data_IF_907536224825
#
_entry.id   IF_907536224825
#
_cell.length_a   1.000
_cell.length_b   1.000
_cell.length_c   1.000
_cell.angle_alpha   90.00
_cell.angle_beta   90.00
_cell.angle_gamma   90.00
#
_symmetry.space_group_name_H-M   'P 1'
#
loop_
_entity.id
_entity.type
_entity.pdbx_description
1 polymer ?
#
# COMPACT_ATOMS: atom_id res chain seq x y z
N UNK A 1 9.65 -47.19 -8.81
CA UNK A 1 8.82 -45.85 -9.76
C UNK A 1 7.29 -45.29 -8.45
N UNK A 2 7.09 -44.08 -8.50
CA UNK A 2 5.85 -43.63 -8.31
C UNK A 2 4.77 -44.14 -9.65
N UNK A 3 3.90 -43.69 -9.16
CA UNK A 3 2.61 -43.93 -10.13
C UNK A 3 2.62 -42.33 -10.64
N UNK A 4 1.48 -42.61 -11.56
CA UNK A 4 1.61 -41.05 -12.09
C UNK A 4 0.53 -40.38 -10.97
N UNK A 5 -0.56 -40.95 -10.22
CA UNK A 5 -1.34 -40.67 -9.63
C UNK A 5 -0.31 -40.01 -8.16
N UNK A 6 0.05 -41.00 -7.76
CA UNK A 6 1.43 -40.58 -6.34
C UNK A 6 1.89 -39.02 -6.72
N UNK A 7 2.68 -39.25 -7.96
CA UNK A 7 3.17 -38.12 -8.19
C UNK A 7 2.49 -36.43 -8.36
N UNK A 8 0.81 -37.21 -8.61
CA UNK A 8 -0.32 -35.45 -8.82
C UNK A 8 -0.49 -35.32 -7.13
N UNK A 9 -0.77 -36.67 -6.27
CA UNK A 9 -0.96 -36.50 -4.96
C UNK A 9 -0.22 -35.72 -4.44
N UNK A 10 1.24 -36.13 -4.66
CA UNK A 10 2.20 -35.49 -3.60
C UNK A 10 2.41 -34.22 -4.18
N UNK A 11 2.13 -33.68 -5.24
CA UNK A 11 2.43 -32.26 -6.09
C UNK A 11 1.58 -31.36 -5.69
N UNK A 12 0.08 -31.87 -5.33
CA UNK A 12 -0.79 -31.46 -4.60
C UNK A 12 -0.72 -30.72 -3.11
N UNK A 13 -0.09 -32.08 -2.05
CA UNK A 13 -0.35 -32.30 -1.10
C UNK A 13 1.10 -31.05 -0.76
N UNK A 14 2.14 -31.28 -1.44
CA UNK A 14 3.41 -30.44 -1.54
C UNK A 14 2.77 -28.86 -1.59
N UNK A 15 2.04 -28.55 -2.67
CA UNK A 15 1.77 -27.26 -3.20
C UNK A 15 0.75 -26.64 -1.74
N UNK A 16 0.01 -27.24 -1.36
CA UNK A 16 -0.91 -27.08 0.01
C UNK A 16 0.20 -26.62 0.97
N UNK A 17 0.98 -28.15 1.78
CA UNK A 17 1.63 -27.40 2.93
C UNK A 17 2.77 -26.10 2.26
N UNK A 18 3.25 -26.00 1.12
CA UNK A 18 3.88 -24.81 1.12
C UNK A 18 2.83 -23.66 1.55
N UNK A 19 1.85 -23.13 0.44
CA UNK A 19 1.36 -22.47 1.18
C UNK A 19 0.77 -22.02 2.58
N UNK A 20 0.45 -23.47 3.30
CA UNK A 20 0.14 -23.44 4.90
C UNK A 20 1.47 -22.65 5.20
N UNK A 21 3.07 -22.96 4.86
CA UNK A 21 3.64 -22.75 5.69
C UNK A 21 4.23 -21.05 5.05
N UNK A 22 3.71 -20.55 3.99
CA UNK A 22 3.84 -19.28 3.84
C UNK A 22 2.80 -18.11 4.87
N UNK A 23 1.93 -18.65 5.02
CA UNK A 23 0.62 -18.40 5.77
C UNK A 23 1.46 -18.47 7.28
N UNK A 24 2.01 -19.53 7.71
CA UNK A 24 2.36 -19.46 9.11
C UNK A 24 3.55 -18.36 9.03
N UNK A 25 4.37 -18.19 8.07
CA UNK A 25 5.61 -17.13 8.32
C UNK A 25 4.85 -15.83 8.47
N UNK A 26 3.70 -15.25 7.57
CA UNK A 26 3.00 -13.90 7.64
C UNK A 26 2.32 -13.84 8.88
N UNK A 27 1.61 -15.02 9.79
CA UNK A 27 1.31 -14.72 10.94
C UNK A 27 2.01 -15.02 11.87
N UNK A 28 3.57 -15.36 11.65
CA UNK A 28 4.97 -15.14 13.05
C UNK A 28 5.05 -13.53 12.84
N UNK A 29 4.87 -12.73 11.74
CA UNK A 29 4.79 -11.55 12.09
C UNK A 29 3.71 -10.87 12.54
N UNK A 30 2.72 -11.16 11.94
CA UNK A 30 1.40 -10.43 12.27
C UNK A 30 1.32 -10.61 14.13
N UNK A 31 1.63 -12.40 14.52
CA UNK A 31 1.57 -12.41 16.34
C UNK A 31 2.56 -11.40 16.74
N UNK A 32 3.79 -11.46 16.58
CA UNK A 32 4.34 -10.28 17.15
C UNK A 32 4.67 -8.74 17.14
N UNK A 33 4.29 -8.46 16.06
CA UNK A 33 3.53 -6.99 15.99
C UNK A 33 2.34 -7.45 16.72
N UNK A 34 1.28 -7.83 16.92
CA UNK A 34 0.10 -8.21 17.76
C UNK A 34 0.49 -7.84 19.25
N UNK A 35 1.73 -8.71 19.25
CA UNK A 35 1.96 -8.33 21.01
C UNK A 35 2.53 -7.11 21.40
N UNK A 36 3.36 -6.62 20.46
CA UNK A 36 3.49 -5.30 20.42
C UNK A 36 2.67 -3.82 20.27
N UNK A 37 1.46 -4.56 20.14
CA UNK A 37 0.39 -3.29 20.35
C UNK A 37 -0.21 -2.42 18.98
N UNK A 38 1.05 -3.01 17.91
CA UNK A 38 0.43 -2.95 16.13
C UNK A 38 -0.63 -3.52 16.15
N UNK A 39 -1.46 -2.46 15.56
CA UNK A 39 -2.74 -3.28 14.71
C UNK A 39 -2.72 -4.02 13.02
N UNK A 40 -3.19 -5.58 13.03
CA UNK A 40 -2.94 -6.04 11.86
C UNK A 40 -4.32 -5.61 10.87
N UNK A 41 -4.70 -4.94 10.16
CA UNK A 41 -5.62 -5.57 9.24
C UNK A 41 -6.09 -6.56 8.52
N UNK A 42 -4.95 -7.28 8.18
CA UNK A 42 -5.37 -8.39 7.39
C UNK A 42 -4.20 -9.04 6.53
N UNK A 43 -3.85 -10.25 6.19
CA UNK A 43 -2.67 -10.96 5.43
C UNK A 43 -3.56 -11.27 3.83
N UNK A 44 -2.89 -10.71 3.10
CA UNK A 44 -2.94 -11.14 1.51
C UNK A 44 -1.68 -12.12 1.36
N UNK A 45 -2.34 -13.08 0.96
CA UNK A 45 -1.54 -14.13 -0.31
C UNK A 45 -1.49 -13.54 -1.38
N UNK A 46 -0.03 -13.67 -2.09
CA UNK A 46 0.24 -13.22 -3.44
C UNK A 46 0.73 -14.77 -3.80
N UNK A 47 0.81 -14.82 -5.18
CA UNK A 47 1.38 -16.26 -5.77
C UNK A 47 2.76 -16.49 -5.33
N UNK A 48 3.58 -15.11 -5.36
CA UNK A 48 4.96 -14.92 -4.73
C UNK A 48 5.22 -15.08 -3.14
N UNK A 49 4.19 -14.76 -2.28
CA UNK A 49 4.61 -14.63 -1.13
C UNK A 49 3.31 -14.42 -0.54
N UNK A 50 3.25 -13.82 0.99
CA UNK A 50 2.35 -12.88 1.78
C UNK A 50 2.64 -11.59 1.73
N UNK A 51 1.60 -10.71 2.13
CA UNK A 51 1.90 -9.37 2.57
C UNK A 51 0.67 -9.24 3.77
N UNK A 52 1.35 -9.09 5.09
CA UNK A 52 0.93 -8.65 5.98
C UNK A 52 0.63 -6.96 6.61
N UNK A 53 -0.84 -6.59 6.02
CA UNK A 53 -0.86 -5.21 6.59
C UNK A 53 -0.56 -4.50 7.66
N UNK A 54 0.28 -4.31 8.35
CA UNK A 54 0.72 -3.93 9.96
C UNK A 54 0.42 -2.23 9.74
N UNK A 55 -0.21 -2.05 10.62
CA UNK A 55 -0.34 -1.00 10.93
C UNK A 55 0.08 -0.07 11.84
N UNK A 56 1.71 1.35 11.51
CA UNK A 56 2.03 1.75 12.60
C UNK A 56 3.38 1.21 12.35
N UNK A 57 4.34 1.62 13.15
CA UNK A 57 5.94 1.60 12.72
C UNK A 57 6.42 1.08 13.96
N UNK A 58 7.31 -0.02 14.00
CA UNK A 58 7.70 -0.51 15.31
C UNK A 58 8.62 0.95 16.37
N UNK A 59 8.62 1.35 17.32
CA UNK A 59 8.88 2.49 18.27
C UNK A 59 10.07 2.61 18.44
N UNK A 60 10.88 1.33 18.09
CA UNK A 60 12.09 0.81 18.55
C UNK A 60 12.60 -0.20 18.15
N UNK A 61 14.41 -0.18 17.64
CA UNK A 61 15.13 -1.35 16.84
C UNK A 61 15.06 -2.52 17.30
N UNK A 62 14.73 -2.72 18.58
CA UNK A 62 14.52 -4.39 18.68
C UNK A 62 13.02 -4.66 18.60
N UNK A 63 11.50 -3.58 18.86
CA UNK A 63 10.91 -4.27 18.13
C UNK A 63 10.34 -4.68 16.92
N UNK A 64 11.12 -3.60 15.48
CA UNK A 64 11.40 -3.62 14.38
C UNK A 64 12.13 -5.45 14.23
N UNK A 65 13.22 -5.59 14.79
CA UNK A 65 13.83 -6.83 14.76
C UNK A 65 12.97 -8.27 14.77
N UNK A 66 12.53 -7.60 15.97
CA UNK A 66 11.80 -8.96 16.79
C UNK A 66 10.42 -9.55 15.56
N UNK A 67 9.88 -8.30 15.03
CA UNK A 67 8.91 -8.39 13.97
C UNK A 67 9.66 -9.04 13.21
N UNK A 68 10.54 -8.51 12.13
CA UNK A 68 11.28 -8.93 11.00
C UNK A 68 11.91 -10.49 11.19
N UNK A 69 11.94 -10.89 12.30
CA UNK A 69 12.63 -12.17 12.11
C UNK A 69 11.86 -13.03 12.39
N UNK A 70 10.55 -12.74 12.73
CA UNK A 70 9.64 -13.57 12.94
C UNK A 70 8.97 -14.56 12.55
N UNK A 71 8.83 -14.32 11.12
CA UNK A 71 8.51 -14.80 10.01
C UNK A 71 9.29 -15.96 9.85
N UNK A 72 10.49 -15.27 8.87
CA UNK A 72 11.88 -16.33 9.02
C UNK A 72 12.25 -17.71 9.72
N UNK A 73 12.15 -16.95 11.27
CA UNK A 73 12.03 -18.18 12.50
C UNK A 73 11.07 -19.12 12.02
N UNK A 74 9.54 -18.97 12.14
CA UNK A 74 8.83 -19.76 11.87
C UNK A 74 9.35 -20.90 10.66
N UNK A 75 9.55 -20.15 9.56
CA UNK A 75 9.81 -21.02 8.11
C UNK A 75 11.20 -21.62 8.07
N UNK A 76 12.05 -21.39 8.93
CA UNK A 76 13.44 -21.95 9.78
C UNK A 76 12.70 -22.91 10.48
N UNK A 77 12.18 -22.76 11.53
CA UNK A 77 11.43 -24.49 12.79
C UNK A 77 10.75 -25.08 11.94
N UNK A 78 9.34 -24.54 10.33
CA UNK A 78 9.10 -25.78 10.52
C UNK A 78 9.88 -26.61 9.21
N UNK A 79 10.87 -25.86 8.57
CA UNK A 79 12.25 -26.83 7.66
C UNK A 79 13.08 -27.36 8.60
N UNK A 80 13.27 -27.23 9.69
CA UNK A 80 14.23 -27.97 10.48
C UNK A 80 13.78 -29.23 10.98
N UNK A 81 12.53 -28.85 11.89
CA UNK A 81 11.36 -30.14 11.92
C UNK A 81 11.59 -31.00 10.63
N UNK A 82 11.02 -30.63 9.69
CA UNK A 82 10.55 -31.83 8.66
C UNK A 82 11.80 -32.57 8.42
N UNK A 83 13.08 -31.57 7.81
CA UNK A 83 14.21 -32.33 7.66
C UNK A 83 14.42 -33.30 8.40
N UNK A 84 14.88 -32.73 10.10
CA UNK A 84 14.94 -33.50 11.19
C UNK A 84 14.09 -34.74 11.22
N UNK A 85 12.63 -34.80 10.99
CA UNK A 85 11.53 -35.84 11.20
C UNK A 85 12.54 -36.82 9.42
N UNK A 86 12.64 -36.51 8.23
CA UNK A 86 12.98 -36.96 7.72
C UNK A 86 13.89 -37.84 7.97
N UNK A 87 15.49 -37.42 8.18
CA UNK A 87 16.24 -37.92 8.91
C UNK A 87 16.33 -38.54 9.11
N UNK A 88 15.13 -38.73 10.56
CA UNK A 88 15.01 -40.10 11.94
C UNK A 88 14.75 -40.86 11.31
N UNK A 89 13.97 -41.15 10.34
CA UNK A 89 12.69 -42.10 9.68
C UNK A 89 13.11 -42.14 8.31
N UNK A 90 13.90 -41.61 7.74
CA UNK A 90 14.61 -41.98 6.44
C UNK A 90 15.22 -43.48 6.39
N UNK A 91 14.55 -44.66 5.94
CA UNK A 91 15.72 -45.73 6.21
C UNK A 91 17.16 -45.86 5.37
N UNK A 92 17.95 -46.14 5.77
CA UNK A 92 19.69 -45.83 4.77
C UNK A 92 19.17 -46.83 4.18
N UNK A 93 19.12 -48.08 3.94
CA UNK A 93 19.09 -48.88 2.63
C UNK A 93 17.43 -48.78 1.84
N UNK A 94 16.57 -48.78 2.26
CA UNK A 94 15.74 -48.28 1.58
C UNK A 94 15.86 -47.77 -0.11
N UNK A 95 16.26 -47.96 -1.22
CA UNK A 95 16.46 -47.25 -2.72
C UNK A 95 14.98 -46.67 -2.96
N UNK A 96 13.90 -46.79 -2.35
CA UNK A 96 12.83 -46.11 -3.01
C UNK A 96 11.84 -44.89 -1.68
N UNK A 97 12.28 -44.34 -2.16
CA UNK A 97 11.71 -42.74 -0.99
C UNK A 97 10.32 -42.66 -1.26
N UNK A 98 9.11 -43.25 -0.49
CA UNK A 98 8.21 -43.06 -0.35
C UNK A 98 7.13 -41.74 -0.87
N UNK A 99 6.09 -41.46 -1.37
CA UNK A 99 5.51 -40.74 -2.19
C UNK A 99 5.25 -39.78 -0.60
N UNK A 100 5.72 -40.24 0.83
CA UNK A 100 5.27 -39.34 1.97
C UNK A 100 7.01 -38.81 1.87
N UNK A 101 8.22 -39.50 2.50
CA UNK A 101 9.02 -38.95 2.63
C UNK A 101 9.58 -37.83 1.44
N UNK A 102 9.73 -37.87 0.57
CA UNK A 102 9.37 -36.78 -0.41
C UNK A 102 8.84 -35.66 -0.47
N UNK A 103 7.84 -35.50 0.16
CA UNK A 103 6.56 -34.61 0.70
C UNK A 103 7.27 -33.51 1.28
N UNK A 104 7.93 -34.89 2.51
CA UNK A 104 8.58 -33.84 3.77
C UNK A 104 9.42 -33.82 3.32
N UNK A 105 10.20 -34.21 2.88
CA UNK A 105 11.80 -33.36 2.39
C UNK A 105 11.27 -32.39 1.55
N UNK A 106 11.04 -32.38 1.06
CA UNK A 106 10.91 -30.99 -0.54
C UNK A 106 9.91 -29.91 0.45
N UNK A 107 8.78 -29.98 0.93
CA UNK A 107 8.45 -29.41 2.04
C UNK A 107 9.46 -28.24 3.02
N UNK A 108 10.39 -29.49 4.22
CA UNK A 108 11.08 -28.78 4.90
C UNK A 108 12.43 -28.21 4.04
N UNK A 109 12.95 -28.33 3.00
CA UNK A 109 13.75 -27.89 2.26
C UNK A 109 13.45 -26.85 1.80
N UNK A 110 12.09 -26.62 1.27
CA UNK A 110 11.81 -25.16 0.71
C UNK A 110 11.81 -24.48 1.74
N UNK A 111 11.50 -24.74 3.27
CA UNK A 111 10.88 -23.67 3.83
C UNK A 111 12.28 -23.33 4.34
N UNK A 112 13.40 -23.68 4.74
CA UNK A 112 14.87 -23.31 5.06
C UNK A 112 15.13 -22.07 3.71
N UNK A 113 15.06 -22.43 2.65
CA UNK A 113 15.27 -21.90 1.70
C UNK A 113 14.46 -20.32 1.53
N UNK A 114 13.42 -20.42 2.20
CA UNK A 114 12.47 -19.39 2.00
C UNK A 114 12.89 -18.36 3.30
N UNK A 115 12.91 -19.50 4.38
CA UNK A 115 13.70 -18.80 5.20
C UNK A 115 14.99 -17.66 5.42
N UNK A 116 15.98 -18.63 4.55
CA UNK A 116 17.21 -17.73 3.95
C UNK A 116 16.95 -16.98 3.09
N UNK A 117 15.98 -17.26 1.95
CA UNK A 117 16.16 -15.89 1.08
C UNK A 117 15.29 -14.87 1.73
N UNK A 118 14.23 -14.82 2.61
CA UNK A 118 13.98 -13.95 3.42
C UNK A 118 15.04 -13.02 4.69
N UNK A 119 15.79 -14.27 4.99
CA UNK A 119 16.90 -13.20 5.38
C UNK A 119 18.34 -12.45 4.82
N UNK A 120 18.34 -12.57 3.49
CA UNK A 120 18.96 -11.74 2.75
C UNK A 120 19.17 -10.68 3.02
N UNK A 121 20.08 -9.51 3.50
CA UNK A 121 20.32 -8.04 3.90
C UNK A 121 19.98 -6.99 2.51
N UNK A 122 18.77 -6.67 2.89
CA UNK A 122 18.62 -5.67 1.63
C UNK A 122 16.79 -5.87 1.39
N UNK A 123 16.08 -4.67 1.29
CA UNK A 123 14.90 -4.21 0.87
C UNK A 123 14.59 -5.31 -0.59
N UNK A 124 13.63 -5.67 -0.60
CA UNK A 124 12.51 -5.51 0.07
C UNK A 124 12.00 -6.91 1.32
N UNK A 125 13.69 -7.67 1.03
CA UNK A 125 13.03 -9.28 2.06
C UNK A 125 13.48 -8.83 3.43
N UNK A 126 12.55 -9.33 4.46
CA UNK A 126 12.51 -9.59 5.89
C UNK A 126 14.18 -9.16 6.69
N UNK A 127 15.08 -9.42 5.68
CA UNK A 127 16.83 -9.29 6.62
C UNK A 127 17.09 -7.86 6.24
N UNK A 128 16.33 -7.08 4.93
CA UNK A 128 16.44 -5.67 4.70
C UNK A 128 16.17 -5.17 6.22
N UNK A 129 14.85 -5.81 6.64
CA UNK A 129 14.06 -5.08 8.12
C UNK A 129 15.27 -5.64 8.75
N UNK A 130 15.65 -6.47 9.51
CA UNK A 130 16.69 -7.10 9.61
C UNK A 130 17.82 -6.09 10.20
N UNK A 131 18.27 -6.07 9.11
CA UNK A 131 19.75 -5.01 8.58
C UNK A 131 19.35 -3.61 9.41
N UNK A 132 18.29 -3.18 8.52
CA UNK A 132 17.80 -1.53 9.01
C UNK A 132 17.78 -1.53 10.68
N UNK A 133 17.34 -2.44 11.30
CA UNK A 133 16.93 -2.53 13.19
C UNK A 133 18.31 -2.52 13.53
N UNK A 134 19.28 -2.91 12.81
CA UNK A 134 20.66 -3.56 13.39
C UNK A 134 21.27 -2.35 13.02
N UNK A 135 21.38 -1.23 12.17
CA UNK A 135 22.34 -0.39 11.91
C UNK A 135 21.41 1.01 12.60
N UNK A 136 19.71 0.89 12.79
CA UNK A 136 19.28 1.58 13.48
C UNK A 136 19.62 1.54 15.00
N UNK A 137 19.66 0.33 15.70
CA UNK A 137 20.11 0.07 17.08
C UNK A 137 21.53 0.30 17.40
N UNK A 138 22.59 0.68 16.43
CA UNK A 138 23.74 0.56 16.71
C UNK A 138 24.27 2.27 16.47
N UNK A 139 23.16 3.26 15.25
CA UNK A 139 23.64 4.18 14.85
C UNK A 139 22.81 5.55 15.77
N UNK A 140 21.49 5.03 16.49
CA UNK A 140 20.16 6.14 16.76
C UNK A 140 19.56 6.47 15.70
N UNK A 141 20.20 6.67 14.39
CA UNK A 141 19.38 6.82 12.73
C UNK A 141 18.85 6.55 12.48
N UNK A 142 17.10 6.29 12.44
CA UNK A 142 16.78 5.57 11.43
C UNK A 142 16.75 5.48 10.40
N UNK A 143 16.70 6.79 9.82
CA UNK A 143 17.09 7.95 8.13
C UNK A 143 18.02 6.83 7.65
N UNK A 144 19.74 6.97 8.28
CA UNK A 144 20.86 6.53 7.64
C UNK A 144 20.58 4.96 7.78
N UNK A 145 19.74 4.30 8.64
CA UNK A 145 19.41 3.11 8.68
C UNK A 145 18.52 1.77 7.60
N UNK A 146 17.92 3.10 6.98
CA UNK A 146 17.02 2.97 6.25
C UNK A 146 17.94 2.85 4.68
N UNK A 147 18.45 4.10 4.03
CA UNK A 147 19.59 4.15 3.14
C UNK A 147 20.12 2.75 3.12
N UNK A 148 21.16 2.40 4.16
CA UNK A 148 22.13 1.70 4.30
C UNK A 148 21.09 0.16 3.76
N UNK A 149 19.77 -0.17 4.43
CA UNK A 149 19.26 -1.62 3.94
C UNK A 149 18.27 -1.30 2.09
N UNK A 150 18.27 -0.04 1.91
CA UNK A 150 18.06 -0.11 0.37
C UNK A 150 19.19 0.06 -0.01
N UNK A 151 20.49 0.27 0.03
CA UNK A 151 21.76 0.27 -0.63
C UNK A 151 22.44 -1.06 -1.14
N UNK A 152 22.17 -1.84 0.58
CA UNK A 152 22.13 -3.09 0.34
C UNK A 152 21.51 -4.03 -1.00
N UNK A 153 20.33 -3.78 -0.44
CA UNK A 153 19.41 -4.24 -1.49
C UNK A 153 19.53 -4.15 -2.98
N UNK A 154 19.90 -3.14 -3.03
CA UNK A 154 20.43 -3.08 -4.53
C UNK A 154 21.28 -3.43 -4.76
N UNK A 155 22.21 -3.65 -3.90
CA UNK A 155 24.01 -4.53 -4.12
C UNK A 155 23.05 -5.82 -5.03
N UNK A 156 22.51 -6.37 -4.15
CA UNK A 156 22.41 -7.74 -3.83
C UNK A 156 21.41 -7.55 -5.64
N UNK A 157 20.57 -7.33 -5.48
CA UNK A 157 19.88 -6.89 -6.71
C UNK A 157 20.59 -7.21 -8.07
N UNK A 158 21.94 -6.21 -8.25
CA UNK A 158 22.85 -5.92 -9.39
C UNK A 158 23.69 -7.09 -9.17
N UNK A 159 24.09 -8.13 -7.94
CA UNK A 159 24.52 -9.41 -8.30
C UNK A 159 23.96 -10.29 -8.78
N UNK A 160 22.38 -10.87 -8.55
CA UNK A 160 21.51 -11.36 -9.04
C UNK A 160 21.53 -11.28 -10.58
N UNK A 161 20.92 -9.78 -11.17
CA UNK A 161 21.49 -10.00 -12.66
C UNK A 161 22.32 -10.07 -13.09
N UNK A 162 24.10 -9.89 -12.57
CA UNK A 162 25.07 -10.33 -13.06
C UNK A 162 24.99 -12.06 -13.12
N UNK A 163 24.62 -12.67 -12.29
CA UNK A 163 24.88 -14.19 -12.06
C UNK A 163 23.26 -14.57 -13.20
N UNK A 164 22.60 -13.98 -13.48
CA UNK A 164 21.42 -14.50 -14.19
C UNK A 164 22.60 -14.00 -15.91
N UNK A 165 22.83 -12.71 -15.62
CA UNK A 165 23.65 -12.92 -17.12
C UNK A 165 24.71 -13.80 -18.07
N UNK A 166 25.36 -13.84 -16.42
CA UNK A 166 26.57 -15.25 -16.56
C UNK A 166 26.05 -16.56 -16.90
N UNK A 167 24.92 -16.78 -16.24
CA UNK A 167 24.20 -18.45 -16.50
C UNK A 167 23.73 -18.49 -18.11
N UNK A 168 23.17 -17.11 -18.76
CA UNK A 168 22.65 -17.06 -20.31
C UNK A 168 24.30 -17.42 -20.93
N UNK A 169 25.53 -16.64 -20.46
CA UNK A 169 26.86 -17.21 -21.06
C UNK A 169 27.28 -18.66 -20.87
N UNK A 170 26.79 -19.04 -19.91
CA UNK A 170 26.99 -20.82 -19.88
C UNK A 170 25.96 -21.65 -20.52
N UNK A 171 25.04 -20.89 -21.43
CA UNK A 171 23.90 -22.18 -21.79
C UNK A 171 22.92 -22.46 -21.11
N UNK A 172 22.54 -21.82 -20.05
CA UNK A 172 21.37 -21.96 -19.45
C UNK A 172 20.83 -20.64 -19.43
N UNK A 173 19.90 -20.75 -20.61
CA UNK A 173 19.31 -19.38 -21.12
C UNK A 173 17.81 -19.27 -20.11
N UNK A 174 17.47 -20.26 -19.90
CA UNK A 174 16.30 -20.58 -19.07
C UNK A 174 16.09 -19.81 -17.73
N UNK A 175 17.46 -20.82 -16.74
CA UNK A 175 17.92 -20.60 -15.83
C UNK A 175 18.02 -18.66 -15.53
N UNK A 176 18.93 -18.47 -16.53
CA UNK A 176 19.28 -16.87 -15.94
C UNK A 176 18.02 -16.05 -16.39
N UNK A 177 16.95 -16.24 -17.26
CA UNK A 177 15.85 -15.90 -17.94
C UNK A 177 15.06 -15.83 -16.61
N UNK A 178 15.08 -16.74 -15.80
CA UNK A 178 14.33 -16.78 -14.93
C UNK A 178 14.58 -15.78 -13.42
N UNK A 179 16.37 -16.07 -13.09
CA UNK A 179 16.97 -15.14 -12.47
C UNK A 179 16.76 -13.88 -12.58
N UNK A 180 16.81 -12.90 -13.82
CA UNK A 180 16.31 -11.95 -13.96
C UNK A 180 14.90 -11.81 -13.99
N UNK A 181 13.88 -12.21 -13.83
CA UNK A 181 12.59 -12.19 -13.57
C UNK A 181 12.59 -12.15 -11.96
N UNK A 182 12.99 -12.63 -11.13
CA UNK A 182 12.91 -12.42 -9.76
C UNK A 182 13.83 -11.51 -9.26
N UNK A 183 14.88 -10.83 -9.89
CA UNK A 183 15.62 -9.56 -9.69
C UNK A 183 15.02 -8.50 -10.27
N UNK A 184 14.03 -8.65 -11.27
CA UNK A 184 13.14 -7.00 -11.72
C UNK A 184 11.79 -7.55 -11.24
N UNK A 185 11.18 -8.52 -10.12
CA UNK A 185 10.33 -8.49 -8.87
C UNK A 185 10.72 -7.63 -7.92
N UNK A 186 11.84 -8.40 -7.44
CA UNK A 186 12.83 -8.05 -6.28
C UNK A 186 12.76 -6.14 -6.64
N UNK A 187 13.35 -5.65 -7.19
CA UNK A 187 13.36 -4.43 -7.52
C UNK A 187 12.04 -3.37 -7.78
N UNK A 188 11.09 -4.19 -8.00
CA UNK A 188 9.64 -3.63 -8.24
C UNK A 188 9.19 -3.17 -6.77
N UNK A 189 9.35 -4.58 -5.99
CA UNK A 189 8.75 -4.42 -4.72
C UNK A 189 9.41 -3.34 -3.43
N UNK A 190 11.12 -3.34 -3.73
CA UNK A 190 11.61 -2.24 -3.20
C UNK A 190 11.13 -0.84 -3.64
N UNK A 191 10.92 -0.15 -4.62
CA UNK A 191 10.57 0.68 -4.52
C UNK A 191 9.11 0.97 -4.35
N UNK A 192 8.19 0.06 -4.46
CA UNK A 192 7.03 0.53 -3.42
C UNK A 192 7.03 0.76 -1.96
N UNK A 193 8.16 -0.46 -1.78
CA UNK A 193 8.41 0.30 0.13
C UNK A 193 9.00 1.49 0.33
N UNK A 194 9.95 1.89 -0.92
CA UNK A 194 10.85 3.29 -0.86
C UNK A 194 9.51 4.11 -1.18
N UNK A 195 8.65 4.30 -1.48
CA UNK A 195 7.43 5.15 -1.59
C UNK A 195 6.70 5.51 -0.41
N UNK A 196 6.37 4.54 0.35
CA UNK A 196 5.96 4.29 1.96
C UNK A 196 7.23 4.41 3.11
N UNK A 197 8.22 4.43 2.86
CA UNK A 197 9.42 4.94 3.42
C UNK A 197 9.33 6.49 3.52
N UNK A 198 9.55 6.85 2.40
CA UNK A 198 9.33 8.38 1.91
C UNK A 198 8.54 8.80 2.59
N UNK A 199 7.21 8.65 2.46
CA UNK A 199 5.90 9.28 2.92
C UNK A 199 6.30 9.22 4.43
N UNK A 200 6.50 8.14 4.86
CA UNK A 200 6.45 7.76 6.53
C UNK A 200 7.59 8.99 7.13
N UNK A 201 8.15 9.29 6.53
CA UNK A 201 9.37 10.25 7.08
C UNK A 201 9.00 11.70 7.26
N UNK A 202 8.03 11.98 7.30
CA UNK A 202 7.23 13.11 7.59
C UNK A 202 5.86 12.77 8.55
N UNK A 203 6.32 13.36 9.93
CA UNK A 203 4.77 12.21 10.65
C UNK A 203 3.71 13.04 9.82
N UNK A 204 2.37 12.53 9.73
CA UNK A 204 1.47 12.69 9.14
C UNK A 204 0.56 14.20 9.55
N UNK A 205 0.63 14.39 10.98
CA UNK A 205 1.02 16.06 11.17
C UNK A 205 1.56 16.52 10.22
N UNK A 206 2.45 16.98 9.94
CA UNK A 206 3.16 17.72 9.22
C UNK A 206 2.94 18.24 7.79
N UNK A 207 2.56 16.96 6.85
CA UNK A 207 2.33 16.44 5.97
C UNK A 207 1.11 17.32 5.69
N UNK A 208 0.11 17.76 6.50
CA UNK A 208 -1.36 18.43 6.55
C UNK A 208 -0.85 19.74 6.81
N UNK A 209 0.00 20.02 7.06
CA UNK A 209 0.09 21.56 7.48
C UNK A 209 0.69 22.50 6.13
N UNK A 210 -0.05 22.16 5.16
CA UNK A 210 0.15 22.81 3.78
C UNK A 210 -1.01 24.03 3.74
N UNK A 211 -1.47 25.20 3.44
CA UNK A 211 -2.46 26.32 3.13
C UNK A 211 -3.49 25.63 1.95
N UNK A 212 -4.57 25.38 2.50
CA UNK A 212 -5.73 24.88 1.73
C UNK A 212 -5.86 25.69 0.16
N UNK A 213 -5.54 27.05 0.83
CA UNK A 213 -5.50 28.22 -0.77
C UNK A 213 -4.32 27.60 -1.65
N UNK A 214 -3.19 27.02 -1.69
CA UNK A 214 -3.12 26.24 -2.30
C UNK A 214 -2.97 25.22 -3.06
N UNK A 215 -3.79 24.78 -2.99
CA UNK A 215 -4.88 23.14 -3.60
C UNK A 215 -6.09 22.89 -4.02
N UNK A 216 -6.65 24.71 -3.60
CA UNK A 216 -8.10 24.52 -4.12
C UNK A 216 -7.98 24.57 -5.20
N UNK A 217 -9.05 24.59 -6.12
CA UNK A 217 -9.21 24.47 -7.41
C UNK A 217 -10.36 25.56 -7.44
N UNK A 218 -10.44 25.99 -8.54
CA UNK A 218 -11.39 27.13 -9.26
C UNK A 218 -12.40 26.96 -8.68
N UNK A 219 -13.80 27.39 -8.54
CA UNK A 219 -15.15 27.11 -8.45
C UNK A 219 -15.73 26.72 -9.85
N UNK A 220 -15.93 25.51 -10.30
CA UNK A 220 -16.99 25.32 -11.29
C UNK A 220 -17.96 26.13 -11.90
N UNK A 221 -18.79 26.31 -13.32
CA UNK A 221 -19.89 26.82 -12.90
C UNK A 221 -20.57 26.58 -12.38
N UNK A 222 -21.64 27.47 -12.10
CA UNK A 222 -22.40 27.11 -10.88
C UNK A 222 -24.09 27.28 -11.90
N UNK A 223 -24.68 25.91 -11.36
CA UNK A 223 -25.75 25.74 -12.07
C UNK A 223 -26.80 26.64 -11.17
N UNK A 224 -27.73 27.16 -12.29
CA UNK A 224 -28.90 28.13 -11.51
C UNK A 224 -30.05 27.21 -10.94
N UNK A 225 -30.28 27.88 -9.84
CA UNK A 225 -31.57 27.03 -8.93
C UNK A 225 -32.74 26.59 -10.00
N UNK A 226 -33.17 27.48 -10.80
CA UNK A 226 -34.15 27.41 -11.61
C UNK A 226 -34.03 26.27 -12.90
N UNK A 227 -32.85 25.53 -13.30
CA UNK A 227 -32.93 24.78 -14.10
C UNK A 227 -33.21 23.26 -13.91
N UNK A 228 -33.80 22.85 -15.28
CA UNK A 228 -34.52 21.69 -14.80
C UNK A 228 -32.87 20.15 -14.59
N UNK A 229 -33.38 19.53 -14.08
CA UNK A 229 -32.23 18.10 -14.03
C UNK A 229 -32.30 17.78 -15.46
N UNK A 230 -32.71 17.59 -16.52
CA UNK A 230 -32.56 17.33 -17.47
C UNK A 230 -31.64 17.88 -18.14
N UNK A 231 -31.81 19.56 -18.64
CA UNK A 231 -30.56 20.62 -19.03
C UNK A 231 -29.19 20.45 -18.38
N UNK A 232 -29.26 20.16 -16.78
CA UNK A 232 -27.96 20.02 -16.20
C UNK A 232 -27.23 18.91 -16.67
N UNK A 233 -27.81 17.32 -16.90
CA UNK A 233 -26.99 16.78 -17.36
C UNK A 233 -27.25 16.10 -18.61
N UNK A 234 -27.67 17.05 -19.49
CA UNK A 234 -27.07 17.37 -20.99
C UNK A 234 -25.88 18.17 -20.77
N UNK A 235 -25.80 19.38 -19.85
CA UNK A 235 -24.23 20.19 -19.85
C UNK A 235 -23.52 19.37 -19.44
N UNK A 236 -23.67 18.61 -18.52
CA UNK A 236 -22.92 17.66 -17.96
C UNK A 236 -22.13 16.69 -18.97
N UNK A 237 -22.85 15.98 -19.75
CA UNK A 237 -22.60 14.74 -20.87
C UNK A 237 -21.60 15.75 -22.03
N UNK A 238 -22.19 16.47 -21.99
CA UNK A 238 -20.81 17.65 -23.40
C UNK A 238 -20.00 17.90 -22.86
N UNK A 239 -19.78 18.23 -21.05
CA UNK A 239 -18.61 18.61 -20.74
C UNK A 239 -17.99 17.75 -20.23
N UNK A 240 -17.40 16.14 -20.39
CA UNK A 240 -16.90 15.58 -19.45
C UNK A 240 -14.89 16.44 -19.00
N UNK A 241 -14.82 16.95 -18.29
CA UNK A 241 -13.82 17.08 -17.41
C UNK A 241 -14.20 16.30 -16.51
N UNK A 242 -12.91 15.33 -16.28
CA UNK A 242 -12.47 14.39 -15.72
C UNK A 242 -12.55 15.04 -14.00
N UNK A 243 -13.65 14.81 -13.26
CA UNK A 243 -13.08 14.99 -11.55
C UNK A 243 -14.01 16.04 -10.93
N UNK A 244 -15.10 16.71 -11.64
CA UNK A 244 -16.46 16.90 -10.83
C UNK A 244 -17.55 16.08 -10.22
N UNK A 245 -17.52 15.58 -9.75
CA UNK A 245 -18.24 14.91 -9.03
C UNK A 245 -19.52 15.29 -8.60
N UNK A 246 -19.65 16.73 -8.30
CA UNK A 246 -20.54 17.90 -7.88
C UNK A 246 -20.48 19.42 -8.65
N UNK A 247 -21.78 19.53 -8.70
CA UNK A 247 -21.85 20.71 -9.13
C UNK A 247 -22.68 21.52 -8.43
N UNK A 248 -21.46 22.80 -8.17
CA UNK A 248 -22.51 23.74 -7.30
C UNK A 248 -23.50 25.02 -7.69
N UNK A 249 -24.86 24.57 -7.27
CA UNK A 249 -26.27 25.21 -7.55
C UNK A 249 -26.17 26.86 -6.50
N UNK A 250 -26.28 27.85 -7.27
CA UNK A 250 -26.81 29.08 -6.87
C UNK A 250 -28.19 29.81 -7.35
N UNK A 251 -28.27 30.73 -6.24
CA UNK A 251 -30.01 31.61 -6.55
C UNK A 251 -29.20 33.65 -6.69
N UNK A 252 -29.45 33.91 -7.90
CA UNK A 252 -28.53 35.36 -8.40
C UNK A 252 -27.31 35.36 -7.43
N UNK A 253 -26.24 34.39 -8.04
CA UNK A 253 -25.30 34.49 -7.53
C UNK A 253 -24.76 34.28 -6.02
N UNK A 254 -25.92 33.57 -5.06
CA UNK A 254 -25.76 32.89 -3.77
C UNK A 254 -25.46 31.52 -3.88
N UNK A 255 -24.61 30.93 -3.35
CA UNK A 255 -24.54 29.45 -3.75
C UNK A 255 -25.72 28.76 -2.21
N UNK A 256 -26.10 28.31 -3.17
CA UNK A 256 -27.44 27.52 -2.04
C UNK A 256 -26.88 25.83 -1.64
N UNK A 257 -26.19 25.41 -2.65
CA UNK A 257 -25.90 23.86 -1.82
C UNK A 257 -24.73 23.41 -3.52
N UNK A 258 -24.68 21.83 -3.31
CA UNK A 258 -24.30 21.00 -3.97
C UNK A 258 -25.14 20.09 -4.57
N UNK A 259 -25.24 19.73 -5.91
CA UNK A 259 -25.81 18.41 -6.71
C UNK A 259 -24.70 17.70 -7.21
N UNK A 260 -24.64 16.07 -7.20
CA UNK A 260 -24.05 15.28 -7.09
C UNK A 260 -24.71 14.61 -8.24
N UNK A 261 -23.80 14.03 -9.65
CA UNK A 261 -24.41 12.78 -10.31
C UNK A 261 -25.06 11.78 -9.79
N UNK A 262 -24.54 11.35 -8.93
CA UNK A 262 -25.56 10.11 -8.10
C UNK A 262 -26.89 10.50 -7.80
N UNK A 263 -26.81 12.19 -7.36
CA UNK A 263 -28.51 12.22 -7.14
C UNK A 263 -28.98 12.79 -8.00
N UNK A 264 -28.61 13.10 -9.06
CA UNK A 264 -29.30 13.44 -10.48
C UNK A 264 -29.64 12.34 -11.39
N UNK A 265 -28.71 11.01 -11.27
CA UNK A 265 -29.24 9.54 -11.67
C UNK A 265 -30.17 8.82 -11.44
N UNK A 266 -30.54 9.31 -9.58
CA UNK A 266 -31.66 8.52 -8.73
C UNK A 266 -32.54 9.13 -9.31
N UNK A 267 -32.73 10.18 -9.61
CA UNK A 267 -34.35 11.34 -10.19
C UNK A 267 -34.42 9.70 -11.74
N UNK A 268 -35.73 9.55 -11.32
CA UNK A 268 -36.63 8.86 -12.68
C UNK A 268 -36.52 9.91 -14.16
N UNK A 269 -36.50 9.00 -15.31
CA UNK A 269 -36.23 10.12 -16.54
C UNK A 269 -37.59 10.85 -16.81
N UNK A 270 -38.60 10.34 -16.28
CA UNK A 270 -40.08 11.15 -16.70
C UNK A 270 -40.34 12.13 -15.76
N UNK A 271 -39.60 12.61 -14.45
CA UNK A 271 -39.52 13.28 -13.72
C UNK A 271 -38.32 14.49 -13.82
N UNK A 272 -37.16 13.79 -14.60
CA UNK A 272 -36.15 14.87 -14.43
C UNK A 272 -36.15 16.16 -15.55
N UNK A 273 -37.30 16.22 -16.39
CA UNK A 273 -37.66 17.61 -16.80
C UNK A 273 -38.61 18.14 -16.02
N UNK A 274 -39.71 17.92 -14.87
CA UNK A 274 -39.90 18.60 -14.28
C UNK A 274 -39.42 19.39 -13.37
N UNK A 275 -38.46 18.43 -12.47
CA UNK A 275 -37.79 18.84 -11.11
C UNK A 275 -36.43 19.73 -11.72
N UNK A 276 -37.00 20.85 -10.65
CA UNK A 276 -35.61 21.95 -10.58
C UNK A 276 -34.40 21.66 -9.82
N UNK A 277 -33.45 22.14 -9.91
CA UNK A 277 -31.97 22.00 -8.76
C UNK A 277 -32.65 22.38 -7.78
N UNK A 278 -33.52 23.34 -7.23
CA UNK A 278 -33.60 23.93 -5.98
C UNK A 278 -34.39 22.73 -5.03
N UNK A 279 -34.92 21.74 -5.67
CA UNK A 279 -36.12 21.16 -4.99
C UNK A 279 -34.52 20.14 -4.17
N UNK A 280 -33.53 19.29 -5.04
CA UNK A 280 -32.99 18.25 -4.76
C UNK A 280 -31.88 19.20 -4.65
N UNK A 281 -31.39 20.43 -4.54
CA UNK A 281 -30.33 20.72 -3.72
C UNK A 281 -30.25 20.76 -2.04
N UNK A 282 -29.24 19.89 -1.53
CA UNK A 282 -29.46 19.95 -0.33
C UNK A 282 -28.60 21.07 0.97
N UNK A 283 -29.13 22.28 1.34
CA UNK A 283 -28.38 23.44 1.77
C UNK A 283 -27.51 23.17 2.97
N UNK A 284 -27.46 21.03 3.84
CA UNK A 284 -27.07 21.03 4.55
C UNK A 284 -25.44 20.69 4.54
N UNK A 285 -25.36 20.39 3.24
CA UNK A 285 -23.84 19.76 2.35
C UNK A 285 -23.02 20.77 2.76
N UNK A 286 -23.36 22.58 2.77
CA UNK A 286 -22.28 23.65 2.59
C UNK A 286 -21.47 23.51 3.91
N UNK A 287 -20.36 22.87 3.82
CA UNK A 287 -18.94 23.10 5.02
C UNK A 287 -18.25 23.91 4.12
N UNK A 288 -17.71 24.71 4.86
CA UNK A 288 -17.01 26.51 4.75
C UNK A 288 -15.35 26.17 5.59
N UNK A 289 -14.42 26.35 4.46
CA UNK A 289 -13.06 26.46 5.64
C UNK A 289 -12.16 28.16 4.99
N UNK A 290 -11.49 28.26 5.49
CA UNK A 290 -10.46 29.34 5.00
C UNK A 290 -9.45 29.06 4.03
N UNK A 291 -8.93 29.89 3.28
CA UNK A 291 -7.98 29.77 2.39
C UNK A 291 -6.59 29.52 3.49
N UNK A 292 -6.67 30.19 4.92
CA UNK A 292 -5.65 30.20 5.56
C UNK A 292 -5.10 28.92 6.11
N UNK A 293 -6.61 27.97 6.33
CA UNK A 293 -6.55 26.90 6.87
C UNK A 293 -5.42 25.99 6.58
N UNK A 294 -5.33 24.77 7.51
CA UNK A 294 -4.09 23.84 7.48
C UNK A 294 -5.14 22.56 6.34
N UNK A 295 -4.41 21.75 5.74
CA UNK A 295 -5.12 20.39 5.44
C UNK A 295 -5.52 19.45 6.36
N UNK A 296 -5.23 19.71 7.32
CA UNK A 296 -5.70 18.97 8.82
C UNK A 296 -7.09 19.55 9.42
N UNK A 297 -7.17 21.14 9.13
CA UNK A 297 -8.63 21.59 9.52
C UNK A 297 -9.55 21.08 8.72
N UNK A 298 -8.95 21.32 7.28
CA UNK A 298 -10.05 20.89 6.31
C UNK A 298 -10.62 19.17 6.17
N UNK A 299 -9.53 18.90 6.46
CA UNK A 299 -9.73 16.84 6.95
C UNK A 299 -10.91 16.72 7.89
N UNK A 300 -10.45 17.42 9.12
CA UNK A 300 -11.32 17.77 10.62
C UNK A 300 -12.58 17.64 10.18
N UNK A 301 -12.48 18.92 9.73
CA UNK A 301 -13.66 19.20 9.25
C UNK A 301 -14.76 18.32 7.93
N UNK A 302 -14.61 17.89 7.10
CA UNK A 302 -14.75 17.02 6.16
C UNK A 302 -15.22 15.28 7.17
N UNK A 303 -14.12 14.95 7.98
CA UNK A 303 -14.65 13.86 9.00
C UNK A 303 -15.95 14.16 10.34
N UNK A 304 -16.27 15.53 10.73
CA UNK A 304 -16.84 15.62 11.68
C UNK A 304 -18.47 15.70 10.71
N UNK A 305 -18.24 16.44 9.77
CA UNK A 305 -19.62 16.75 9.09
C UNK A 305 -20.33 15.53 8.15
N UNK A 306 -19.09 14.25 7.80
CA UNK A 306 -19.13 13.77 6.76
C UNK A 306 -19.80 14.22 5.20
N UNK A 307 -18.55 14.57 5.12
CA UNK A 307 -18.76 15.52 3.82
C UNK A 307 -17.29 15.33 3.01
N UNK A 308 -17.81 15.16 1.83
CA UNK A 308 -16.45 14.81 1.04
C UNK A 308 -15.65 16.13 0.19
N UNK A 309 -16.03 17.20 0.33
CA UNK A 309 -15.66 18.85 -0.16
C UNK A 309 -16.01 19.64 0.78
N UNK A 310 -15.30 20.69 0.57
CA UNK A 310 -15.17 21.78 1.71
C UNK A 310 -15.73 23.22 0.19
N UNK A 311 -16.12 24.02 0.68
CA UNK A 311 -15.95 25.18 -0.11
C UNK A 311 -14.86 26.29 0.60
N UNK A 312 -13.98 26.66 0.22
CA UNK A 312 -12.52 27.50 0.51
C UNK A 312 -13.39 28.82 0.51
N UNK A 313 -13.08 30.09 1.14
CA UNK A 313 -13.36 31.03 1.43
C UNK A 313 -12.28 32.38 1.67
N UNK A 314 -12.12 33.09 0.94
CA UNK A 314 -11.49 34.04 1.32
C UNK A 314 -11.94 35.48 1.66
N UNK A 315 -12.15 35.52 3.31
CA UNK A 315 -12.94 36.47 3.91
C UNK A 315 -14.38 36.62 3.52
N UNK A 316 -15.28 36.88 3.32
CA UNK A 316 -16.68 36.76 2.61
C UNK A 316 -17.13 36.14 0.89
N UNK A 317 -15.65 36.52 0.81
CA UNK A 317 -15.39 35.76 -0.53
C UNK A 317 -15.76 34.49 -0.88
N UNK A 318 -16.09 33.66 -2.37
CA UNK A 318 -16.03 32.03 -2.68
C UNK A 318 -14.42 32.60 -3.06
N UNK A 319 -13.99 31.85 -2.66
CA UNK A 319 -12.43 31.39 -3.19
C UNK A 319 -12.42 30.39 -4.14
N UNK A 320 -13.02 28.95 -3.84
CA UNK A 320 -13.13 27.85 -4.79
C UNK A 320 -13.59 26.75 -4.18
N UNK A 321 -12.88 25.45 -4.32
CA UNK A 321 -13.49 23.91 -3.74
C UNK A 321 -11.87 23.30 -3.20
N UNK A 322 -12.51 22.63 -2.50
CA UNK A 322 -11.17 21.72 -2.02
C UNK A 322 -12.03 20.37 -1.54
N UNK A 323 -11.28 19.38 -2.61
CA UNK A 323 -11.78 18.02 -2.02
C UNK A 323 -11.16 17.05 -1.65
N UNK A 324 -11.10 16.24 -0.76
CA UNK A 324 -10.34 14.79 -0.15
C UNK A 324 -9.56 14.54 -0.93
N UNK A 325 -10.20 14.29 -2.02
CA UNK A 325 -9.03 13.80 -3.29
C UNK A 325 -7.74 14.83 -3.84
N UNK A 326 -7.86 16.29 -3.56
CA UNK A 326 -7.65 16.97 -3.63
C UNK A 326 -6.27 16.88 -2.67
N UNK A 327 -6.57 16.77 -1.39
CA UNK A 327 -6.19 17.07 -0.35
C UNK A 327 -4.75 15.91 -0.31
N UNK A 328 -5.36 14.47 -0.86
CA UNK A 328 -4.22 13.35 -0.52
C UNK A 328 -3.78 13.48 -1.85
N UNK A 329 -3.96 13.93 -2.97
CA UNK A 329 -3.07 14.08 -3.87
C UNK A 329 -1.93 15.32 -3.52
N UNK A 330 -2.31 16.24 -3.21
CA UNK A 330 -1.32 17.26 -2.47
C UNK A 330 -0.41 16.97 -1.35
N UNK A 331 -0.62 15.88 -0.31
CA UNK A 331 0.16 14.97 0.42
C UNK A 331 1.27 13.95 -0.10
N UNK A 332 0.75 13.45 -1.25
CA UNK A 332 1.54 12.54 -2.01
C UNK A 332 2.12 13.65 -3.27
N UNK A 333 1.98 14.70 -3.79
CA UNK A 333 2.74 15.31 -4.88
C UNK A 333 4.06 16.49 -4.07
N UNK A 334 3.18 16.96 -3.39
CA UNK A 334 4.29 17.82 -2.29
C UNK A 334 6.13 17.55 -2.02
N UNK A 335 6.67 17.27 -2.49
CA UNK A 335 7.99 16.90 -1.39
C UNK A 335 8.16 18.11 -0.53
N UNK A 336 7.58 17.93 0.55
CA UNK A 336 7.96 19.74 1.82
C UNK A 336 9.57 19.68 1.36
N UNK A 337 9.81 20.67 0.55
CA UNK A 337 10.94 21.68 0.94
C UNK A 337 10.41 22.37 1.71
N UNK A 338 11.72 21.95 3.25
CA UNK A 338 11.24 23.00 4.48
C UNK A 338 11.90 24.16 4.20
N UNK A 339 10.90 25.03 4.47
CA UNK A 339 11.20 26.67 3.84
C UNK A 339 12.08 27.51 4.87
N UNK A 340 13.07 27.41 4.98
CA UNK A 340 13.93 28.24 5.52
C UNK A 340 12.78 29.85 6.11
N UNK A 341 12.63 30.20 7.06
CA UNK A 341 12.32 30.93 7.43
C UNK A 341 13.14 31.86 7.47
N UNK A 342 13.09 32.39 6.07
CA UNK A 342 14.12 34.00 6.06
C UNK A 342 13.81 34.75 6.80
N UNK A 343 14.67 35.19 7.92
CA UNK A 343 14.30 36.61 8.61
C UNK A 343 14.56 37.90 7.49
N UNK A 344 13.66 38.13 7.45
CA UNK A 344 13.53 40.06 6.47
C UNK A 344 13.57 40.26 7.69
N UNK A 345 15.19 41.41 7.74
CA UNK A 345 15.13 42.58 8.90
C UNK A 345 14.64 43.28 8.10
#
# INVERSE_FOLDING_TARGET
>A
MWSSQQYWIAGIVTTLLLFASVLAHELGHSFVALAQGLRVRGITLLLFGGVSRIHGKASRPRNEFLIAFAGPAVSLLIGVVLIGWWIKFHPVHEYLVTPLHGVIFFTGWMNILVAGFNLLPGYPMDGGRVLRSAVWGLTGNARLASKVALSVGRVVFYLLIGWGVWQIFNGDIIGGIWIGLIAWFLMSSARSEQSEQTSSVVPEQDRLDFRIGNITSPMPRMADHGQSVSELLAVIERQITEGTESIPVAKQGKLLGFVTRMDLERIPVEQRTKLVLAEITQPRSLRVCSKFDSGRDALSIMDKYRVMQLVVMDGHSVFGIVTRQDIIKAVKEFPFTTGKSGSVD
#
